data_IF_028915273790
#
_entry.id   IF_028915273790
#
_cell.length_a   1.000
_cell.length_b   1.000
_cell.length_c   1.000
_cell.angle_alpha   90.00
_cell.angle_beta   90.00
_cell.angle_gamma   90.00
#
_symmetry.space_group_name_H-M   'P 1'
#
loop_
_entity.id
_entity.type
_entity.pdbx_description
1 polymer ?
#
# COMPACT_ATOMS: atom_id res chain seq x y z
N UNK A 1 -15.01 6.03 -0.47
CA UNK A 1 -16.28 5.22 -1.71
C UNK A 1 -16.87 4.13 -1.57
N UNK A 2 -17.71 3.80 -2.21
CA UNK A 2 -18.26 2.45 -2.25
C UNK A 2 -17.07 1.78 -3.17
N UNK A 3 -16.61 0.50 -2.75
CA UNK A 3 -15.89 -0.20 -4.21
C UNK A 3 -16.84 -1.22 -5.07
N UNK A 4 -16.84 -0.58 -6.25
CA UNK A 4 -17.69 -1.33 -7.02
C UNK A 4 -17.07 -2.37 -8.05
N UNK A 5 -17.38 -3.47 -7.63
CA UNK A 5 -16.70 -4.37 -8.95
C UNK A 5 -17.53 -4.89 -9.84
N UNK A 6 -16.84 -4.36 -10.71
CA UNK A 6 -17.49 -5.09 -12.13
C UNK A 6 -16.48 -6.09 -13.04
N UNK A 7 -17.50 -6.88 -13.50
CA UNK A 7 -17.32 -8.10 -14.60
C UNK A 7 -16.63 -7.59 -15.58
N UNK A 8 -15.45 -7.83 -16.15
CA UNK A 8 -14.57 -8.12 -17.40
C UNK A 8 -14.59 -8.68 -18.15
N UNK A 9 -14.57 -9.48 -19.27
CA UNK A 9 -14.38 -10.05 -20.12
C UNK A 9 -13.76 -9.71 -20.75
N UNK A 10 -12.15 -10.70 -20.85
CA UNK A 10 -10.67 -10.29 -21.51
C UNK A 10 -10.12 -11.01 -22.36
N UNK A 11 -10.18 -10.70 -23.78
CA UNK A 11 -9.78 -11.20 -25.26
C UNK A 11 -8.14 -11.43 -25.28
N UNK A 12 -7.37 -12.11 -25.09
CA UNK A 12 -6.06 -12.40 -25.59
C UNK A 12 -5.64 -12.20 -27.06
N UNK A 13 -6.69 -12.04 -27.96
CA UNK A 13 -6.93 -12.32 -29.23
C UNK A 13 -7.38 -10.78 -30.01
N UNK A 14 -6.21 -10.19 -30.54
CA UNK A 14 -6.81 -8.32 -30.89
C UNK A 14 -8.07 -8.70 -31.82
N UNK A 15 -7.89 -9.73 -32.39
CA UNK A 15 -9.08 -10.79 -33.68
C UNK A 15 -10.39 -10.22 -32.76
N UNK A 16 -10.79 -10.85 -31.74
CA UNK A 16 -11.76 -10.40 -31.42
C UNK A 16 -12.42 -9.46 -31.10
N UNK A 17 -11.25 -8.11 -30.53
CA UNK A 17 -12.14 -7.02 -30.05
C UNK A 17 -12.16 -6.35 -31.76
N UNK A 18 -11.64 -7.02 -32.95
CA UNK A 18 -12.07 -6.01 -34.36
C UNK A 18 -13.28 -6.29 -34.26
N UNK A 19 -14.73 -7.38 -33.60
CA UNK A 19 -15.34 -7.40 -33.99
C UNK A 19 -16.23 -6.27 -33.44
N UNK A 20 -15.96 -5.99 -32.07
CA UNK A 20 -16.24 -5.13 -31.40
C UNK A 20 -16.56 -3.65 -31.67
N UNK A 21 -15.61 -3.38 -32.57
CA UNK A 21 -15.01 -2.22 -33.12
C UNK A 21 -15.90 -1.83 -34.55
N UNK A 22 -16.66 -3.13 -35.23
CA UNK A 22 -17.35 -2.93 -35.82
C UNK A 22 -18.98 -2.33 -35.59
N UNK A 23 -19.81 -1.07 -35.97
CA UNK A 23 -20.21 0.31 -35.21
C UNK A 23 -21.82 -0.71 -35.05
N UNK A 24 -22.28 -1.24 -35.66
CA UNK A 24 -23.34 -2.00 -35.97
C UNK A 24 -23.17 -3.14 -34.75
N UNK A 25 -22.12 -4.34 -34.80
CA UNK A 25 -22.09 -4.81 -33.79
C UNK A 25 -22.08 -4.03 -32.38
N UNK A 26 -21.28 -2.51 -32.34
CA UNK A 26 -21.22 -2.25 -31.01
C UNK A 26 -22.87 -1.51 -30.57
N UNK A 27 -23.57 -1.03 -31.80
CA UNK A 27 -24.77 -0.99 -31.22
C UNK A 27 -25.71 -2.18 -30.73
N UNK A 28 -25.33 -3.04 -31.75
CA UNK A 28 -25.75 -4.46 -31.22
C UNK A 28 -25.91 -4.73 -29.56
N UNK A 29 -24.53 -4.44 -29.28
CA UNK A 29 -24.07 -4.83 -27.73
C UNK A 29 -24.73 -3.87 -26.77
N UNK A 30 -24.94 -2.35 -26.95
CA UNK A 30 -25.43 -1.29 -26.63
C UNK A 30 -26.49 -1.25 -26.31
N UNK A 31 -27.80 -1.99 -26.85
CA UNK A 31 -29.06 -2.75 -27.07
C UNK A 31 -28.84 -3.76 -25.93
N UNK A 32 -28.15 -4.85 -26.09
CA UNK A 32 -27.81 -6.21 -25.55
C UNK A 32 -27.66 -5.53 -23.80
N UNK A 33 -27.01 -4.88 -23.86
CA UNK A 33 -26.65 -4.59 -22.34
C UNK A 33 -27.52 -4.18 -21.27
N UNK A 34 -28.95 -3.22 -22.00
CA UNK A 34 -29.88 -2.76 -21.47
C UNK A 34 -31.28 -4.01 -20.80
N UNK A 35 -31.05 -4.61 -21.79
CA UNK A 35 -31.85 -6.48 -21.40
C UNK A 35 -31.77 -7.27 -22.67
N UNK A 36 -31.98 -8.43 -22.53
CA UNK A 36 -32.19 -9.48 -23.28
C UNK A 36 -33.40 -9.37 -24.41
N UNK A 37 -32.72 -9.68 -25.83
CA UNK A 37 -33.66 -9.65 -26.85
C UNK A 37 -33.67 -10.62 -28.02
N UNK A 38 -34.51 -10.51 -28.74
CA UNK A 38 -34.75 -11.13 -29.55
C UNK A 38 -33.70 -10.64 -30.97
N UNK A 39 -32.96 -11.48 -31.89
CA UNK A 39 -33.09 -10.93 -33.21
C UNK A 39 -33.74 -9.94 -34.17
N UNK A 40 -34.74 -10.43 -33.82
CA UNK A 40 -35.98 -9.69 -34.83
C UNK A 40 -36.56 -8.34 -34.18
N UNK A 41 -36.02 -8.21 -32.93
CA UNK A 41 -36.47 -6.95 -32.00
C UNK A 41 -35.31 -5.61 -32.18
N UNK A 42 -34.02 -6.36 -32.43
CA UNK A 42 -32.64 -5.70 -32.20
C UNK A 42 -32.48 -5.25 -33.66
N UNK A 43 -33.30 -5.58 -35.25
CA UNK A 43 -33.08 -5.66 -35.94
C UNK A 43 -33.86 -4.29 -36.12
N UNK A 44 -35.46 -4.75 -35.42
CA UNK A 44 -36.49 -3.08 -35.42
C UNK A 44 -35.62 -2.00 -34.72
N UNK A 45 -35.27 -2.05 -33.90
CA UNK A 45 -34.56 -1.18 -33.45
C UNK A 45 -33.93 -0.22 -33.42
N UNK A 46 -32.47 -0.77 -34.07
CA UNK A 46 -31.26 -0.48 -34.63
C UNK A 46 -31.60 0.02 -36.64
N UNK A 47 -32.58 -0.24 -37.10
CA UNK A 47 -33.26 -0.24 -38.78
C UNK A 47 -32.50 -0.16 -39.22
N UNK A 48 -31.74 -2.29 -39.55
CA UNK A 48 -31.16 -3.01 -40.25
C UNK A 48 -31.83 -3.75 -40.63
N UNK A 49 -31.41 -4.64 -41.40
CA UNK A 49 -31.99 -5.99 -41.69
C UNK A 49 -31.89 -6.78 -40.62
N UNK A 50 -32.86 -7.89 -40.57
CA UNK A 50 -32.84 -8.64 -39.76
C UNK A 50 -31.86 -9.81 -40.30
N UNK A 51 -31.18 -9.98 -41.46
CA UNK A 51 -30.12 -11.34 -41.51
C UNK A 51 -28.84 -10.78 -40.75
N UNK A 52 -28.53 -9.35 -41.29
CA UNK A 52 -27.56 -8.54 -40.52
C UNK A 52 -27.47 -8.78 -39.14
N UNK A 53 -28.45 -8.36 -38.15
CA UNK A 53 -28.93 -8.51 -37.07
C UNK A 53 -28.21 -9.90 -36.56
N UNK A 54 -28.63 -10.85 -36.92
CA UNK A 54 -28.41 -12.50 -36.69
C UNK A 54 -26.86 -12.62 -37.06
N UNK A 55 -26.79 -11.84 -38.06
CA UNK A 55 -25.06 -12.28 -38.27
C UNK A 55 -23.84 -11.58 -37.35
N UNK A 56 -24.50 -10.65 -37.07
CA UNK A 56 -23.52 -9.77 -35.95
C UNK A 56 -23.84 -10.16 -34.73
N UNK A 57 -24.97 -10.45 -34.16
CA UNK A 57 -25.30 -11.78 -33.51
C UNK A 57 -24.52 -12.75 -32.85
N UNK A 58 -24.45 -13.68 -33.91
CA UNK A 58 -23.85 -14.61 -34.01
C UNK A 58 -21.92 -14.35 -33.63
N UNK A 59 -21.55 -13.52 -34.58
CA UNK A 59 -20.11 -13.05 -34.49
C UNK A 59 -20.10 -12.60 -32.92
N UNK A 60 -20.84 -11.92 -32.03
CA UNK A 60 -20.76 -11.61 -30.43
C UNK A 60 -20.61 -12.96 -30.23
N UNK A 61 -21.50 -13.81 -30.39
CA UNK A 61 -21.40 -14.74 -29.36
C UNK A 61 -19.74 -15.56 -29.75
N UNK A 62 -19.94 -15.47 -30.67
CA UNK A 62 -18.45 -16.74 -31.49
C UNK A 62 -17.59 -16.46 -30.27
N UNK A 63 -17.72 -14.92 -30.39
CA UNK A 63 -16.72 -14.09 -29.04
C UNK A 63 -16.51 -14.07 -27.70
N UNK A 64 -17.54 -14.51 -27.75
CA UNK A 64 -17.85 -14.70 -25.76
C UNK A 64 -19.00 -12.55 -25.42
N UNK A 65 -19.42 -12.00 -26.47
CA UNK A 65 -19.54 -10.72 -26.09
C UNK A 65 -21.05 -11.02 -25.89
N UNK A 66 -21.37 -11.91 -26.24
CA UNK A 66 -23.07 -11.84 -26.31
C UNK A 66 -23.59 -13.63 -26.20
N UNK A 67 -24.30 -13.53 -25.01
CA UNK A 67 -24.64 -15.04 -24.62
C UNK A 67 -26.36 -15.07 -24.92
N UNK A 68 -26.94 -16.60 -25.24
CA UNK A 68 -27.98 -16.84 -25.59
C UNK A 68 -28.70 -16.87 -23.70
N UNK A 69 -29.51 -16.29 -23.40
CA UNK A 69 -30.10 -16.81 -22.13
C UNK A 69 -31.83 -17.05 -21.86
N UNK A 70 -32.41 -17.43 -23.29
CA UNK A 70 -33.72 -18.15 -23.43
C UNK A 70 -33.67 -18.55 -24.52
N UNK A 71 -34.94 -19.35 -24.55
CA UNK A 71 -35.41 -19.76 -26.15
C UNK A 71 -37.16 -20.03 -25.19
N UNK A 72 -37.48 -19.25 -26.44
CA UNK A 72 -39.23 -19.06 -26.84
C UNK A 72 -39.67 -20.49 -27.79
N UNK A 73 -40.60 -21.17 -27.49
CA UNK A 73 -40.94 -21.74 -28.98
C UNK A 73 -42.41 -21.29 -29.85
N UNK A 74 -41.68 -20.24 -30.53
CA UNK A 74 -42.87 -19.83 -31.64
C UNK A 74 -43.45 -20.26 -32.77
N UNK A 75 -44.74 -20.24 -33.18
CA UNK A 75 -45.16 -21.03 -34.71
C UNK A 75 -44.50 -20.44 -35.95
N UNK A 76 -43.47 -21.73 -36.07
CA UNK A 76 -42.37 -22.17 -37.08
C UNK A 76 -41.27 -22.38 -36.87
N UNK A 77 -40.76 -22.14 -35.37
CA UNK A 77 -39.19 -22.46 -34.83
C UNK A 77 -39.08 -21.85 -33.44
N UNK A 78 -37.74 -22.24 -33.24
CA UNK A 78 -37.30 -21.93 -31.82
C UNK A 78 -36.54 -20.16 -31.94
N UNK A 79 -37.33 -19.22 -31.20
CA UNK A 79 -36.87 -18.17 -30.84
C UNK A 79 -35.64 -17.91 -29.95
N UNK A 80 -34.35 -17.37 -29.97
CA UNK A 80 -33.53 -17.80 -29.10
C UNK A 80 -33.45 -15.83 -28.44
N UNK A 81 -33.43 -15.72 -27.53
CA UNK A 81 -33.15 -14.77 -26.43
C UNK A 81 -31.68 -14.57 -25.80
N UNK A 82 -31.10 -13.24 -26.69
CA UNK A 82 -29.66 -12.92 -26.52
C UNK A 82 -29.54 -11.40 -25.37
N UNK A 83 -28.17 -11.68 -24.44
CA UNK A 83 -28.33 -10.44 -23.58
C UNK A 83 -26.29 -10.21 -23.74
N UNK A 84 -26.35 -9.31 -23.37
CA UNK A 84 -24.16 -9.28 -23.53
C UNK A 84 -23.89 -9.64 -22.28
N UNK A 85 -22.78 -10.49 -22.06
CA UNK A 85 -22.14 -10.88 -21.13
C UNK A 85 -21.38 -10.82 -19.86
N UNK A 86 -21.14 -9.62 -20.19
CA UNK A 86 -20.54 -8.66 -19.15
C UNK A 86 -20.42 -6.77 -19.66
N UNK A 87 -20.37 -6.24 -18.69
CA UNK A 87 -20.84 -4.67 -18.92
C UNK A 87 -19.60 -4.10 -19.58
N UNK A 88 -18.18 -4.89 -18.98
CA UNK A 88 -17.14 -4.19 -19.54
C UNK A 88 -15.99 -5.45 -20.71
N UNK A 89 -15.44 -4.87 -21.38
CA UNK A 89 -14.41 -5.92 -22.55
C UNK A 89 -13.11 -5.19 -22.46
N UNK A 90 -12.27 -6.26 -22.55
CA UNK A 90 -10.79 -5.52 -22.19
C UNK A 90 -9.86 -6.34 -23.24
N UNK A 91 -8.73 -6.17 -23.53
CA UNK A 91 -7.28 -6.65 -24.34
C UNK A 91 -6.32 -7.27 -23.06
N UNK A 92 -5.96 -8.06 -22.67
CA UNK A 92 -5.01 -8.60 -22.07
C UNK A 92 -3.77 -8.94 -23.28
N UNK A 93 -2.72 -8.31 -22.85
CA UNK A 93 -1.51 -8.32 -23.40
C UNK A 93 -0.57 -9.29 -22.67
N UNK A 94 -0.05 -10.48 -23.11
CA UNK A 94 1.15 -11.56 -22.85
C UNK A 94 2.36 -10.97 -22.40
N UNK A 95 2.39 -9.81 -21.60
CA UNK A 95 3.79 -9.22 -20.20
C UNK A 95 4.05 -9.78 -19.65
N UNK A 96 4.24 -11.38 -19.74
CA UNK A 96 4.69 -11.87 -18.28
C UNK A 96 3.65 -12.26 -17.22
N UNK A 97 3.15 -13.41 -16.55
CA UNK A 97 2.55 -13.63 -15.45
C UNK A 97 2.92 -12.29 -14.38
N UNK A 98 2.28 -11.14 -13.66
CA UNK A 98 2.65 -10.24 -12.82
C UNK A 98 1.81 -11.74 -12.14
N UNK A 99 2.93 -11.93 -11.06
CA UNK A 99 2.41 -12.81 -9.86
C UNK A 99 1.17 -11.91 -9.14
N UNK A 100 -0.36 -11.82 -8.86
CA UNK A 100 -0.73 -11.11 -7.95
C UNK A 100 -0.85 -11.70 -6.79
N UNK A 101 -0.20 -12.01 -6.55
CA UNK A 101 0.48 -13.15 -5.14
C UNK A 101 1.27 -12.39 -4.23
N UNK A 102 1.47 -11.09 -4.46
CA UNK A 102 2.24 -10.12 -4.20
C UNK A 102 1.70 -8.54 -3.62
N UNK A 103 0.57 -8.02 -4.33
CA UNK A 103 0.29 -6.81 -4.49
C UNK A 103 -0.24 -6.56 -3.04
N UNK A 104 0.34 -5.49 -2.01
CA UNK A 104 -0.39 -5.38 -1.16
C UNK A 104 -1.28 -4.45 -1.56
N UNK A 105 -2.24 -4.26 -0.86
CA UNK A 105 -3.28 -3.90 -1.58
C UNK A 105 -3.25 -1.78 -1.12
N UNK A 106 -2.81 -1.14 -2.12
CA UNK A 106 -2.38 0.15 -2.52
C UNK A 106 -0.65 0.82 -1.61
N UNK A 107 -0.03 -0.01 -2.32
CA UNK A 107 1.75 0.71 -1.69
C UNK A 107 2.12 0.81 -2.58
N UNK A 108 2.81 1.89 -2.92
CA UNK A 108 4.29 2.16 -4.31
C UNK A 108 5.00 0.68 -3.97
N UNK A 109 5.98 0.57 -4.69
CA UNK A 109 7.10 -0.81 -4.69
C UNK A 109 8.00 -0.79 -4.05
N UNK A 110 8.62 0.69 -3.46
CA UNK A 110 9.81 0.97 -2.41
C UNK A 110 8.87 0.69 -1.06
N UNK A 111 7.74 1.36 -0.81
CA UNK A 111 7.15 1.14 0.39
C UNK A 111 7.10 -0.09 0.84
N UNK A 112 6.38 -1.05 -0.36
CA UNK A 112 5.97 -2.47 -0.12
C UNK A 112 7.48 -3.08 -0.23
N UNK A 113 8.52 -2.82 -0.21
CA UNK A 113 9.48 -3.50 -0.05
C UNK A 113 10.51 -3.12 1.03
N UNK A 114 10.29 -1.97 1.61
CA UNK A 114 10.72 -1.62 2.93
C UNK A 114 10.08 -2.30 4.03
N UNK A 115 8.41 -2.27 4.13
CA UNK A 115 7.94 -3.46 4.90
C UNK A 115 7.71 -4.62 4.38
N UNK A 116 8.25 -5.31 3.80
CA UNK A 116 8.36 -6.55 3.01
C UNK A 116 8.53 -7.51 4.89
N UNK A 117 9.40 -7.19 5.50
CA UNK A 117 9.34 -8.25 6.83
C UNK A 117 8.16 -7.76 7.60
N UNK A 118 7.34 -6.52 7.86
CA UNK A 118 6.69 -6.77 8.57
C UNK A 118 4.50 -6.78 8.02
N UNK A 119 5.22 -7.56 7.16
CA UNK A 119 3.38 -7.65 5.86
C UNK A 119 3.59 -9.50 5.33
N UNK A 120 2.66 -10.20 6.04
CA UNK A 120 2.85 -11.32 5.81
C UNK A 120 1.40 -11.82 5.03
N UNK A 121 1.05 -11.99 3.97
CA UNK A 121 -0.51 -11.59 3.25
C UNK A 121 -1.05 -10.69 3.04
N UNK A 122 -1.97 -10.10 3.99
CA UNK A 122 -2.82 -8.95 4.09
C UNK A 122 -2.79 -8.74 5.62
N UNK A 123 -1.95 -8.96 6.39
CA UNK A 123 -1.78 -8.95 7.83
C UNK A 123 -0.37 -8.28 8.67
N UNK A 124 -0.38 -7.08 9.14
CA UNK A 124 0.88 -6.50 9.87
C UNK A 124 1.08 -7.64 11.48
N UNK A 125 2.67 -7.80 10.69
CA UNK A 125 3.47 -8.92 11.53
C UNK A 125 4.21 -8.54 12.21
N UNK A 126 4.42 -7.88 13.15
CA UNK A 126 4.95 -7.22 14.25
C UNK A 126 4.68 -6.52 15.06
N UNK A 127 5.37 -5.81 15.86
CA UNK A 127 5.15 -4.54 17.14
C UNK A 127 5.70 -3.46 16.71
N UNK A 128 4.95 -2.28 17.15
CA UNK A 128 5.30 -0.61 17.09
C UNK A 128 5.34 -0.43 18.76
N UNK A 129 7.02 -0.17 18.70
CA UNK A 129 7.15 0.41 20.48
C UNK A 129 7.27 1.71 20.72
N UNK A 130 6.44 2.33 21.29
CA UNK A 130 6.35 3.62 22.14
C UNK A 130 6.83 3.42 22.94
N UNK A 131 7.33 4.83 23.48
CA UNK A 131 8.04 5.39 24.67
C UNK A 131 6.82 5.02 26.08
N UNK A 132 7.36 4.86 26.94
CA UNK A 132 6.31 4.74 28.08
C UNK A 132 5.79 6.31 28.44
N UNK A 133 4.68 6.42 28.87
CA UNK A 133 4.00 8.09 29.15
C UNK A 133 4.55 8.35 30.61
N UNK A 134 4.53 7.59 31.43
CA UNK A 134 5.73 7.52 33.06
C UNK A 134 6.99 7.86 32.86
N UNK A 135 7.38 8.70 34.05
CA UNK A 135 8.80 8.51 33.83
C UNK A 135 9.74 7.32 34.47
N UNK A 136 10.86 7.08 33.31
CA UNK A 136 11.27 5.53 32.90
C UNK A 136 12.14 5.96 32.39
N UNK A 137 13.53 4.69 32.29
CA UNK A 137 14.77 4.39 31.72
C UNK A 137 15.52 5.70 32.88
N UNK A 138 16.97 5.66 32.48
CA UNK A 138 18.14 6.07 33.44
C UNK A 138 17.65 7.80 33.42
N UNK A 139 17.45 8.40 32.35
CA UNK A 139 16.86 9.55 32.76
C UNK A 139 15.57 10.11 33.33
N UNK A 140 14.43 9.34 33.62
CA UNK A 140 13.45 9.31 34.44
C UNK A 140 12.70 10.10 32.86
N UNK A 141 12.56 9.97 32.43
CA UNK A 141 11.97 10.82 31.43
C UNK A 141 10.61 10.27 30.60
N UNK A 142 9.66 11.29 30.33
CA UNK A 142 8.35 10.48 30.19
C UNK A 142 8.46 10.61 28.51
N UNK A 143 7.29 9.85 27.53
CA UNK A 143 7.55 10.01 25.95
C UNK A 143 5.94 10.56 25.90
N UNK A 144 6.27 11.61 24.89
CA UNK A 144 5.27 12.17 24.45
C UNK A 144 4.93 12.36 22.96
N UNK A 145 5.54 11.14 22.27
CA UNK A 145 5.44 11.25 20.68
C UNK A 145 5.00 9.67 20.45
N UNK A 146 4.45 8.88 21.41
CA UNK A 146 3.69 7.53 21.23
C UNK A 146 2.65 8.24 20.39
N UNK A 147 2.04 9.16 20.12
CA UNK A 147 0.80 9.36 19.65
C UNK A 147 1.11 9.14 18.31
N UNK A 148 2.35 9.96 17.90
CA UNK A 148 2.66 9.46 16.32
C UNK A 148 2.36 8.39 15.99
N UNK A 149 2.55 7.38 16.85
CA UNK A 149 2.30 6.02 16.07
C UNK A 149 1.16 5.50 15.81
N UNK A 150 -0.08 6.26 16.15
CA UNK A 150 -1.39 6.50 15.56
C UNK A 150 -1.27 6.73 14.23
N UNK A 151 -0.72 8.05 13.31
CA UNK A 151 -0.52 8.02 12.46
C UNK A 151 -0.05 6.82 11.41
N UNK A 152 1.10 6.00 12.09
CA UNK A 152 1.94 5.22 11.13
C UNK A 152 0.77 3.85 11.52
N UNK A 153 0.00 3.62 12.30
CA UNK A 153 -0.84 2.34 12.25
C UNK A 153 -1.91 2.63 11.26
N UNK A 154 -2.20 3.82 10.95
CA UNK A 154 -2.95 4.12 9.82
C UNK A 154 -2.67 3.65 8.31
N UNK A 155 -1.51 4.11 8.22
CA UNK A 155 -0.42 4.01 7.27
C UNK A 155 -0.61 2.94 6.74
N UNK A 156 0.22 1.91 7.93
CA UNK A 156 -0.02 0.47 7.47
C UNK A 156 -0.87 -0.13 7.52
N UNK A 157 -1.98 0.14 7.84
CA UNK A 157 -3.32 -0.57 7.62
C UNK A 157 -3.95 -0.18 6.46
N UNK A 158 -3.28 0.72 5.99
CA UNK A 158 -3.55 0.53 4.48
C UNK A 158 -2.94 -0.08 3.28
N UNK A 159 -1.82 -0.23 3.89
CA UNK A 159 -1.07 -1.22 2.90
C UNK A 159 -1.43 -2.99 3.84
N UNK A 160 -1.70 -3.24 4.77
CA UNK A 160 -2.02 -4.26 5.27
C UNK A 160 -3.22 -5.29 4.68
N UNK A 161 -4.10 -4.30 5.06
CA UNK A 161 -5.73 -4.64 4.80
C UNK A 161 -6.42 -5.44 5.28
N UNK A 162 -5.81 -5.94 6.94
CA UNK A 162 -6.35 -6.76 7.69
C UNK A 162 -6.03 -6.42 8.83
N UNK A 163 -7.05 -6.30 9.90
CA UNK A 163 -6.59 -5.69 11.13
C UNK A 163 -5.87 -7.13 12.08
N UNK A 164 -5.03 -6.53 12.27
CA UNK A 164 -3.78 -7.86 13.22
C UNK A 164 -4.86 -8.85 14.28
N UNK A 165 -4.61 -9.39 14.33
CA UNK A 165 -5.47 -10.60 15.46
C UNK A 165 -4.84 -10.66 17.08
N UNK A 166 -3.32 -9.77 17.01
CA UNK A 166 -3.62 -9.31 18.70
C UNK A 166 -2.96 -7.86 18.45
N UNK A 167 -2.99 -7.56 19.87
CA UNK A 167 -2.61 -6.39 20.11
C UNK A 167 -0.66 -5.99 19.78
N UNK A 168 -1.01 -5.08 18.68
CA UNK A 168 0.39 -4.93 18.11
C UNK A 168 1.40 -3.95 18.77
N UNK A 169 0.73 -2.59 19.30
CA UNK A 169 1.59 -1.67 19.93
C UNK A 169 1.44 -2.07 21.36
N UNK A 170 2.83 -1.90 21.65
CA UNK A 170 3.60 -1.80 22.93
C UNK A 170 4.54 -0.87 23.96
N UNK A 171 4.31 -0.99 24.94
CA UNK A 171 5.33 0.35 25.77
C UNK A 171 6.76 0.06 25.67
N UNK A 172 7.43 0.61 25.54
CA UNK A 172 9.17 0.09 25.57
C UNK A 172 9.16 -0.60 26.73
N UNK A 173 8.37 -0.45 28.02
CA UNK A 173 9.16 -0.89 29.21
C UNK A 173 8.56 -2.27 29.33
N UNK A 174 7.48 -2.53 28.59
CA UNK A 174 6.88 -4.12 28.35
C UNK A 174 7.15 -4.89 27.25
N UNK A 175 7.69 -4.08 26.22
CA UNK A 175 8.48 -4.99 25.05
C UNK A 175 10.07 -5.50 25.75
N UNK A 176 10.58 -5.08 26.66
CA UNK A 176 12.17 -5.00 27.24
C UNK A 176 11.49 -6.36 28.54
N UNK A 177 10.51 -6.24 29.19
CA UNK A 177 10.10 -6.96 30.23
C UNK A 177 9.78 -8.38 30.01
N UNK A 178 9.22 -8.35 29.07
CA UNK A 178 7.90 -9.42 28.22
C UNK A 178 9.50 -10.23 27.36
N UNK A 179 10.36 -9.81 27.04
CA UNK A 179 11.60 -10.19 26.38
C UNK A 179 11.07 -10.32 24.61
N UNK A 180 10.12 -8.79 24.46
CA UNK A 180 10.11 -9.03 23.24
C UNK A 180 10.80 -8.76 21.69
N UNK A 181 12.24 -8.14 22.14
CA UNK A 181 12.96 -7.64 21.36
C UNK A 181 13.62 -8.81 20.34
N UNK A 182 13.49 -10.36 20.69
CA UNK A 182 14.07 -11.07 20.50
C UNK A 182 12.30 -12.43 19.23
N UNK A 183 12.69 -12.35 18.16
CA UNK A 183 11.39 -13.17 17.51
C UNK A 183 10.26 -12.56 17.38
N UNK A 184 10.68 -10.74 16.76
CA UNK A 184 9.54 -10.46 16.35
C UNK A 184 9.83 -9.11 15.49
N UNK A 185 9.23 -8.55 14.41
CA UNK A 185 9.79 -7.48 13.84
C UNK A 185 9.38 -6.07 14.44
N UNK A 186 10.07 -4.84 15.02
CA UNK A 186 9.87 -3.76 15.48
C UNK A 186 9.97 -2.50 14.92
N UNK A 187 9.21 -2.00 15.25
CA UNK A 187 8.85 -0.62 14.76
C UNK A 187 9.23 0.25 16.00
N UNK A 188 10.19 1.13 16.14
CA UNK A 188 10.08 1.89 17.29
C UNK A 188 9.66 3.52 17.16
N UNK A 189 9.38 3.61 18.30
CA UNK A 189 8.70 5.28 17.75
C UNK A 189 8.86 5.94 18.81
N UNK A 190 9.92 7.02 18.50
CA UNK A 190 10.24 7.97 19.27
C UNK A 190 11.88 7.94 19.78
N UNK A 191 13.04 9.34 20.01
CA UNK A 191 14.23 8.73 20.40
C UNK A 191 14.83 8.15 21.48
N UNK A 192 15.96 8.20 21.93
CA UNK A 192 16.62 6.96 22.78
C UNK A 192 16.61 7.84 24.49
N UNK A 193 16.02 9.12 24.05
CA UNK A 193 15.88 9.58 25.67
C UNK A 193 14.80 9.37 26.12
N UNK A 194 13.59 8.98 25.28
CA UNK A 194 11.98 8.44 25.47
C UNK A 194 11.91 7.20 25.48
N UNK A 195 12.85 6.53 24.65
CA UNK A 195 12.28 5.21 24.22
C UNK A 195 13.46 4.25 24.69
N UNK A 196 13.26 3.68 25.66
CA UNK A 196 14.41 2.95 25.92
C UNK A 196 14.92 1.68 24.95
N UNK A 197 13.86 1.29 24.21
CA UNK A 197 14.30 0.24 23.03
C UNK A 197 14.74 0.92 21.89
N UNK A 198 14.61 2.08 21.51
CA UNK A 198 15.47 2.88 20.92
C UNK A 198 17.12 2.87 20.91
N UNK A 199 17.03 3.52 22.27
CA UNK A 199 18.54 3.67 23.04
C UNK A 199 19.18 2.07 23.36
N UNK A 200 18.26 0.79 23.52
CA UNK A 200 19.12 -0.16 22.88
C UNK A 200 19.62 -0.25 21.72
N UNK A 201 18.81 -0.41 20.57
CA UNK A 201 19.50 -0.39 19.52
C UNK A 201 20.34 0.64 18.49
N UNK A 202 20.23 1.93 18.98
CA UNK A 202 21.28 3.26 18.61
C UNK A 202 23.09 2.46 18.23
N UNK A 203 23.05 1.76 19.40
CA UNK A 203 24.55 1.38 18.55
C UNK A 203 24.83 0.62 17.28
N UNK A 204 23.40 0.15 16.91
CA UNK A 204 23.79 -0.72 15.51
C UNK A 204 23.42 -0.05 14.77
N UNK A 205 22.68 1.14 14.23
CA UNK A 205 22.06 1.92 13.50
C UNK A 205 22.95 2.35 12.79
N UNK A 206 23.05 2.97 11.28
CA UNK A 206 23.70 3.41 10.03
C UNK A 206 23.94 5.18 11.16
N UNK A 207 22.93 5.59 11.04
CA UNK A 207 22.75 7.08 11.54
C UNK A 207 22.77 6.67 12.94
N UNK A 208 23.38 7.36 13.91
CA UNK A 208 23.49 7.21 15.42
C UNK A 208 22.68 8.50 16.41
N UNK A 209 21.99 8.68 17.43
CA UNK A 209 21.89 9.57 18.29
C UNK A 209 23.16 9.76 19.10
N UNK A 210 23.62 10.80 19.31
CA UNK A 210 24.75 11.39 19.80
C UNK A 210 24.89 11.38 21.09
N UNK A 211 24.74 9.42 22.22
CA UNK A 211 24.58 9.52 23.66
C UNK A 211 25.60 10.31 24.27
N UNK A 212 26.69 11.00 23.76
CA UNK A 212 27.58 11.79 24.54
C UNK A 212 26.65 13.09 24.95
N UNK A 213 25.82 13.67 23.47
CA UNK A 213 25.92 14.79 23.79
C UNK A 213 24.29 14.37 24.24
N UNK A 214 23.76 13.90 25.12
CA UNK A 214 22.19 13.42 25.98
C UNK A 214 21.61 13.29 24.50
N UNK A 215 22.19 12.15 23.50
CA UNK A 215 20.73 12.28 22.33
C UNK A 215 20.26 13.61 21.68
N UNK A 216 21.08 14.39 22.13
CA UNK A 216 20.70 16.05 21.23
C UNK A 216 21.55 16.17 19.91
N UNK A 217 21.49 15.22 18.88
CA UNK A 217 21.52 15.27 17.63
C UNK A 217 21.76 13.92 16.79
N UNK A 218 21.86 13.81 15.61
CA UNK A 218 21.90 12.77 14.84
C UNK A 218 23.73 12.84 14.65
N UNK A 219 24.59 11.59 14.63
CA UNK A 219 25.91 11.17 13.80
C UNK A 219 25.51 10.15 12.59
N UNK A 220 26.23 10.26 11.51
CA UNK A 220 26.41 9.81 10.25
C UNK A 220 27.70 8.89 10.26
N UNK A 221 27.90 7.43 9.80
CA UNK A 221 28.85 7.16 9.59
C UNK A 221 29.98 8.14 9.34
N UNK A 222 30.46 9.05 8.24
CA UNK A 222 30.93 9.91 7.62
C UNK A 222 31.22 10.73 8.90
N UNK A 223 30.50 11.06 10.23
CA UNK A 223 30.76 11.97 11.08
C UNK A 223 30.18 13.29 10.73
N UNK A 224 29.42 13.62 9.51
CA UNK A 224 28.16 14.64 9.85
C UNK A 224 27.32 14.67 10.84
N UNK A 225 26.87 15.73 11.49
CA UNK A 225 26.25 15.89 12.65
C UNK A 225 24.65 16.49 12.17
N UNK A 226 24.18 16.13 12.57
CA UNK A 226 22.17 16.71 12.29
C UNK A 226 21.90 16.98 13.98
N UNK A 227 21.81 18.31 14.49
CA UNK A 227 21.13 18.88 15.84
C UNK A 227 20.21 19.63 15.05
N UNK A 228 19.37 19.95 14.62
CA UNK A 228 18.13 20.83 14.78
C UNK A 228 16.82 20.00 15.41
N UNK A 229 16.10 20.23 15.92
CA UNK A 229 15.36 19.94 17.48
C UNK A 229 13.85 19.02 15.73
N UNK A 230 13.95 19.66 14.85
CA UNK A 230 13.02 19.02 13.88
C UNK A 230 13.90 17.96 12.60
N UNK A 231 14.98 17.55 13.22
CA UNK A 231 15.91 16.21 12.34
C UNK A 231 15.14 14.92 12.80
N UNK A 232 15.05 14.06 12.00
CA UNK A 232 14.43 13.22 12.66
C UNK A 232 14.80 12.12 11.52
N UNK A 233 14.97 10.48 12.32
CA UNK A 233 15.51 9.38 11.66
C UNK A 233 14.40 8.52 11.17
N UNK A 234 15.01 8.16 9.77
CA UNK A 234 13.85 6.48 9.53
C UNK A 234 15.28 5.42 9.20
N UNK A 235 15.52 4.59 10.13
CA UNK A 235 16.15 3.58 9.96
C UNK A 235 16.06 2.56 9.67
N UNK A 236 16.57 1.39 9.15
CA UNK A 236 16.31 0.05 8.91
C UNK A 236 17.23 -1.11 9.55
N UNK A 237 17.45 -2.11 9.77
CA UNK A 237 17.92 -2.86 10.61
C UNK A 237 17.84 -4.40 10.35
N UNK A 238 18.69 -5.02 10.38
CA UNK A 238 18.75 -6.64 10.71
C UNK A 238 18.66 -6.73 12.41
N UNK A 239 17.51 -7.33 12.78
CA UNK A 239 17.62 -7.58 14.58
C UNK A 239 18.97 -8.14 14.84
N UNK A 240 19.82 -7.36 15.52
CA UNK A 240 21.14 -7.73 16.28
C UNK A 240 20.77 -9.14 16.88
N UNK A 241 19.96 -9.16 17.51
CA UNK A 241 19.39 -10.23 18.50
C UNK A 241 18.79 -11.48 17.82
N UNK A 242 18.29 -11.37 16.57
CA UNK A 242 17.59 -12.39 15.87
C UNK A 242 17.38 -12.18 14.50
N UNK A 243 18.45 -12.89 13.28
CA UNK A 243 18.90 -12.42 12.01
C UNK A 243 17.60 -12.99 11.23
N UNK A 244 16.03 -13.22 11.93
CA UNK A 244 15.14 -13.45 10.62
C UNK A 244 13.65 -12.37 11.10
N UNK A 245 14.54 -11.38 12.16
CA UNK A 245 13.30 -10.19 12.22
C UNK A 245 14.42 -8.90 11.87
N UNK A 246 13.35 -8.34 11.75
CA UNK A 246 14.10 -6.47 11.15
C UNK A 246 13.85 -5.80 12.28
N UNK A 247 14.00 -4.77 12.62
CA UNK A 247 14.27 -2.99 13.41
C UNK A 247 13.75 -1.87 12.03
N UNK A 248 12.68 -1.27 12.30
CA UNK A 248 12.73 -0.35 11.77
C UNK A 248 12.71 1.08 12.86
N UNK A 249 13.78 2.24 13.14
CA UNK A 249 13.75 3.50 14.05
C UNK A 249 12.95 4.29 13.31
N UNK A 250 12.23 5.11 14.00
CA UNK A 250 11.30 6.21 13.38
C UNK A 250 11.47 7.38 14.48
N UNK A 251 12.44 7.95 14.75
CA UNK A 251 12.52 8.86 15.83
C UNK A 251 13.46 10.34 15.26
N UNK A 252 13.10 11.51 16.30
CA UNK A 252 14.15 12.39 15.90
C UNK A 252 14.93 13.08 17.24
N UNK A 253 15.43 13.85 17.39
CA UNK A 253 16.18 14.83 18.08
C UNK A 253 15.51 15.57 19.29
N UNK A 254 14.00 15.53 18.74
CA UNK A 254 13.11 15.88 19.60
C UNK A 254 11.58 15.79 18.79
N UNK A 255 10.98 15.62 19.43
CA UNK A 255 9.41 15.43 19.26
C UNK A 255 8.73 15.80 17.90
N UNK A 256 9.34 17.20 17.65
CA UNK A 256 9.27 17.54 16.41
C UNK A 256 10.01 16.85 15.52
N UNK A 257 11.25 15.99 15.53
CA UNK A 257 11.98 15.33 14.46
C UNK A 257 11.05 14.19 14.72
N UNK A 258 10.95 13.64 15.97
CA UNK A 258 9.91 12.21 15.43
C UNK A 258 8.77 12.82 14.46
N UNK A 259 7.88 13.64 15.05
CA UNK A 259 7.00 13.50 13.66
C UNK A 259 7.84 13.61 12.34
N UNK A 260 8.59 14.60 12.10
CA UNK A 260 9.64 14.63 11.15
C UNK A 260 9.45 13.09 9.81
N UNK A 261 10.07 12.53 10.74
CA UNK A 261 10.19 10.93 10.43
C UNK A 261 8.77 10.08 10.16
N UNK A 262 7.53 10.66 11.04
CA UNK A 262 6.52 10.17 10.59
C UNK A 262 5.60 10.36 9.60
N UNK A 263 5.57 11.68 9.34
CA UNK A 263 5.18 12.46 7.83
C UNK A 263 6.27 11.65 6.52
N UNK A 264 7.40 12.05 7.04
CA UNK A 264 8.19 11.58 5.71
C UNK A 264 7.86 9.77 5.75
N UNK A 265 7.74 8.75 6.40
CA UNK A 265 7.63 7.18 6.16
C UNK A 265 6.20 7.48 5.53
N UNK A 266 5.25 8.19 6.18
CA UNK A 266 3.53 8.01 5.51
C UNK A 266 3.24 8.83 3.83
N UNK A 267 3.53 10.23 4.52
CA UNK A 267 2.84 10.96 3.40
C UNK A 267 3.66 11.21 2.15
N UNK A 268 5.06 10.92 2.63
CA UNK A 268 6.41 11.19 1.57
C UNK A 268 6.76 9.80 1.23
N UNK A 269 5.86 8.44 1.17
CA UNK A 269 6.97 7.26 1.88
C UNK A 269 7.74 6.94 0.27
N UNK A 270 6.83 7.32 -0.77
CA UNK A 270 7.45 7.03 -2.01
C UNK A 270 8.63 7.67 -2.31
N UNK A 271 8.88 9.11 -2.22
CA UNK A 271 9.93 9.80 -2.59
C UNK A 271 10.75 9.52 -1.25
N UNK A 272 10.65 9.38 -0.35
CA UNK A 272 12.00 9.00 0.98
C UNK A 272 12.71 7.81 0.78
N UNK A 273 11.46 6.33 0.01
CA UNK A 273 11.85 5.36 0.01
C UNK A 273 12.60 5.20 -1.24
N UNK A 274 12.07 6.17 -2.37
CA UNK A 274 13.17 5.90 -3.84
C UNK A 274 14.24 4.87 -4.03
N UNK A 275 15.23 5.48 -3.29
CA UNK A 275 16.69 5.21 -3.47
C UNK A 275 16.44 3.68 -2.41
N UNK A 276 15.97 3.44 -1.81
CA UNK A 276 15.68 2.03 -1.06
C UNK A 276 15.67 0.89 -1.85
N UNK A 277 16.61 -0.49 -1.97
CA UNK A 277 16.52 -1.45 -2.42
C UNK A 277 16.67 -3.14 -2.03
N UNK A 278 16.17 -2.56 -0.72
CA UNK A 278 15.88 -4.03 0.07
C UNK A 278 17.12 -3.80 1.15
N UNK A 279 18.22 -2.94 1.62
CA UNK A 279 19.38 -3.26 2.27
C UNK A 279 18.39 -3.72 4.27
N UNK A 280 19.69 -4.75 4.46
CA UNK A 280 19.02 -4.88 5.72
C UNK A 280 20.02 -3.81 6.68
N UNK A 281 20.69 -2.68 6.17
CA UNK A 281 21.21 -1.91 6.73
C UNK A 281 20.68 -0.25 5.67
N UNK A 282 20.39 0.34 6.59
CA UNK A 282 20.25 1.69 5.63
C UNK A 282 19.45 2.89 6.89
N UNK A 283 19.48 4.39 5.99
CA UNK A 283 18.65 4.96 7.17
C UNK A 283 19.01 6.59 6.24
N UNK A 284 18.09 7.15 6.46
CA UNK A 284 17.83 8.76 5.71
C UNK A 284 17.56 9.62 6.81
N UNK A 285 17.79 10.42 7.14
CA UNK A 285 17.49 12.07 7.98
C UNK A 285 16.96 12.48 7.04
N UNK A 286 15.92 12.86 7.77
CA UNK A 286 15.06 14.15 7.30
C UNK A 286 14.55 15.25 7.84
N UNK A 287 14.44 16.41 7.64
CA UNK A 287 14.31 17.42 8.42
C UNK A 287 12.06 18.21 7.70
N UNK A 288 12.30 18.72 8.90
CA UNK A 288 10.54 18.94 8.84
C UNK A 288 10.68 20.29 8.97
N UNK A 289 9.43 21.02 7.89
CA UNK A 289 9.34 22.14 8.15
C UNK A 289 7.70 22.49 8.30
N UNK A 290 7.46 23.88 8.50
CA UNK A 290 6.01 24.32 8.96
C UNK A 290 5.64 25.56 7.58
N UNK A 291 5.43 25.28 6.96
CA UNK A 291 5.25 25.92 5.30
C UNK A 291 4.09 26.90 5.49
N UNK A 292 2.88 26.70 6.65
CA UNK A 292 2.45 27.61 6.43
C UNK A 292 2.11 28.43 7.57
N UNK A 293 3.05 28.01 8.45
CA UNK A 293 3.43 28.85 9.82
C UNK A 293 2.14 29.07 11.04
N UNK A 294 1.56 27.73 10.90
CA UNK A 294 0.95 27.54 11.50
C UNK A 294 1.48 27.29 13.07
N UNK A 295 2.81 26.62 12.92
CA UNK A 295 3.11 25.85 14.66
C UNK A 295 3.58 24.80 14.01
N UNK A 296 3.11 23.67 13.28
CA UNK A 296 2.87 22.88 13.18
C UNK A 296 3.71 21.88 11.89
N UNK A 297 4.68 21.01 11.74
CA UNK A 297 5.42 20.16 10.99
C UNK A 297 4.19 19.81 10.15
N UNK A 298 4.30 20.23 8.50
CA UNK A 298 3.32 19.79 7.19
C UNK A 298 3.88 19.60 5.92
N UNK A 299 5.91 19.72 5.41
CA UNK A 299 6.49 19.79 4.80
C UNK A 299 7.88 18.83 5.45
N UNK A 300 8.32 18.37 4.71
CA UNK A 300 9.46 17.41 5.41
C UNK A 300 10.60 17.48 3.70
N UNK A 301 11.45 17.44 4.16
CA UNK A 301 12.90 17.15 3.01
C UNK A 301 14.12 16.41 3.83
N UNK A 302 14.45 15.81 2.43
CA UNK A 302 15.42 14.85 2.88
C UNK A 302 16.93 15.36 3.14
N UNK A 303 17.70 15.16 3.88
CA UNK A 303 18.70 15.94 4.27
C UNK A 303 20.02 15.30 4.07
N UNK A 304 20.15 13.67 4.43
CA UNK A 304 21.22 12.75 4.28
C UNK A 304 20.29 11.29 4.10
N UNK A 305 21.21 10.35 3.41
CA UNK A 305 20.63 9.01 3.06
C UNK A 305 21.71 8.03 2.66
N UNK A 306 22.14 7.23 3.23
CA UNK A 306 22.74 5.97 3.01
C UNK A 306 21.90 4.86 2.31
#
# INVERSE_FOLDING_TARGET
>A
GQASAKKIVVFRDVERMRVLSNPVAWRIMELLSRGPMYPAQVAKELKIYEQSAYYYIRKLVSIGAVQEVGRNFVRGGTARLYQASSPSFGIEMDWGETKLGSMPAGGHPSTSRFFENFVAGREFKGLIVVGAPDPHGPYKSSARDGHYAVHLAFFLGHITSAVPSEFVVKLDVDAKAEKMLTGNNLITIGGPGTNIVTAEFNRYLPVRFDEKNFWSGLIDGSGNRYGLDNHGLIAKIKNPYDSNSSIVVVAGVRSAGTKSAVIALTNYSEEVLKKYNGEDYWALVVQGFDMNSDGKIDHVDIVSGL
#
